data_IF_350131086571
#
_entry.id   IF_350131086571
#
_cell.length_a   1.000
_cell.length_b   1.000
_cell.length_c   1.000
_cell.angle_alpha   90.00
_cell.angle_beta   90.00
_cell.angle_gamma   90.00
#
_symmetry.space_group_name_H-M   'P 1'
#
loop_
_entity.id
_entity.type
_entity.pdbx_description
1 polymer ?
#
# COMPACT_ATOMS: atom_id res chain seq x y z
N UNK A 1 -14.26 -21.24 -4.15
CA UNK A 1 -13.51 -19.94 -4.57
C UNK A 1 -13.21 -19.28 -3.20
N UNK A 2 -12.38 -19.84 -2.81
CA UNK A 2 -11.85 -18.92 -0.92
C UNK A 2 -10.47 -18.26 -0.89
N UNK A 3 -9.65 -18.84 -1.68
CA UNK A 3 -8.14 -18.42 -2.41
C UNK A 3 -8.01 -16.96 -2.29
N UNK A 4 -8.40 -16.45 -3.20
CA UNK A 4 -8.56 -14.61 -3.77
C UNK A 4 -8.85 -13.66 -2.88
N UNK A 5 -9.39 -13.86 -1.28
CA UNK A 5 -9.23 -13.12 -0.33
C UNK A 5 -7.88 -13.21 0.57
N UNK A 6 -7.18 -14.70 0.32
CA UNK A 6 -6.18 -14.94 1.36
C UNK A 6 -5.25 -14.06 1.18
N UNK A 7 -4.87 -14.17 -0.24
CA UNK A 7 -3.45 -13.77 -0.59
C UNK A 7 -3.17 -12.22 -0.44
N UNK A 8 -4.98 -11.43 -0.48
CA UNK A 8 -4.75 -10.64 -0.06
C UNK A 8 -4.56 -10.36 1.40
N UNK A 9 -4.94 -10.96 2.32
CA UNK A 9 -4.79 -10.36 3.52
C UNK A 9 -3.55 -10.87 3.97
N UNK A 10 -2.68 -11.65 3.61
CA UNK A 10 -1.31 -12.68 3.49
C UNK A 10 -0.49 -11.38 3.31
N UNK A 11 -0.49 -10.57 1.94
CA UNK A 11 0.51 -9.43 1.53
C UNK A 11 0.46 -8.23 2.17
N UNK A 12 -1.55 -7.87 2.96
CA UNK A 12 -1.82 -7.39 3.75
C UNK A 12 -0.77 -7.59 5.68
N UNK A 13 -0.76 -8.36 5.83
CA UNK A 13 0.18 -8.80 6.90
C UNK A 13 1.33 -8.41 7.30
N UNK A 14 2.07 -8.57 5.65
CA UNK A 14 3.50 -7.91 5.64
C UNK A 14 3.81 -6.55 6.12
N UNK A 15 2.53 -5.62 6.10
CA UNK A 15 2.84 -4.25 5.84
C UNK A 15 2.97 -4.23 8.02
N UNK A 16 3.12 -5.41 9.26
CA UNK A 16 3.09 -5.25 10.09
C UNK A 16 4.24 -5.18 10.72
N UNK A 17 5.30 -5.65 9.68
CA UNK A 17 6.71 -5.75 9.53
C UNK A 17 7.93 -4.38 10.02
N UNK A 18 7.31 -3.33 10.88
CA UNK A 18 7.53 -2.04 10.45
C UNK A 18 9.10 -1.97 10.47
N UNK A 19 9.72 -2.88 11.13
CA UNK A 19 11.27 -3.08 11.21
C UNK A 19 11.87 -3.32 9.58
N UNK A 20 11.00 -3.83 8.70
CA UNK A 20 11.76 -4.01 7.61
C UNK A 20 11.01 -3.55 6.49
N UNK A 21 11.67 -2.42 6.07
CA UNK A 21 11.03 -0.93 5.22
C UNK A 21 11.09 -1.64 3.77
N UNK A 22 11.92 -2.40 3.52
CA UNK A 22 11.88 -2.99 1.87
C UNK A 22 11.06 -4.00 2.13
N UNK A 23 10.46 -4.75 2.55
CA UNK A 23 9.57 -5.54 2.39
C UNK A 23 7.91 -4.87 2.41
N UNK A 24 7.75 -3.94 3.26
CA UNK A 24 6.86 -3.02 3.59
C UNK A 24 6.65 -2.25 2.08
N UNK A 25 7.62 -1.74 1.46
CA UNK A 25 7.54 -0.84 0.05
C UNK A 25 7.19 -2.36 -1.12
N UNK A 26 7.94 -3.25 -0.98
CA UNK A 26 6.98 -4.56 -1.93
C UNK A 26 6.20 -4.86 -1.45
N UNK A 27 5.70 -5.03 0.00
CA UNK A 27 3.89 -5.28 -0.32
C UNK A 27 2.78 -3.84 -0.55
N UNK A 28 3.50 -2.90 -0.52
CA UNK A 28 2.87 -1.88 -0.76
C UNK A 28 2.56 -1.36 -2.51
N UNK A 29 3.72 -2.22 -2.83
CA UNK A 29 3.99 -2.18 -4.86
C UNK A 29 2.73 -3.75 -5.16
N UNK A 30 2.65 -4.83 -4.68
CA UNK A 30 2.08 -5.84 -4.64
C UNK A 30 0.49 -4.88 -4.34
N UNK A 31 0.00 -4.47 -3.43
CA UNK A 31 -1.50 -3.66 -3.33
C UNK A 31 -1.70 -3.30 -3.91
N UNK A 32 -0.93 -2.06 -4.66
CA UNK A 32 -0.99 -1.38 -5.75
C UNK A 32 -0.77 -2.09 -7.26
N UNK A 33 -0.49 -3.20 -7.21
CA UNK A 33 -0.94 -3.69 -8.64
C UNK A 33 -1.99 -4.49 -8.11
N UNK A 34 -2.32 -4.85 -7.48
CA UNK A 34 -4.07 -5.66 -6.57
C UNK A 34 -5.06 -4.62 -7.18
N UNK A 35 -4.46 -3.47 -6.85
CA UNK A 35 -5.65 -2.14 -7.30
C UNK A 35 -6.19 -2.03 -8.12
N UNK A 36 -5.34 -2.45 -9.07
CA UNK A 36 -5.95 -2.54 -10.25
C UNK A 36 -6.84 -3.26 -10.89
N UNK A 37 -7.35 -4.30 -9.91
CA UNK A 37 -8.59 -5.58 -10.59
C UNK A 37 -9.83 -4.85 -9.03
N UNK A 38 -11.01 -4.96 -9.89
CA UNK A 38 -11.64 -4.34 -9.05
C UNK A 38 -12.06 -5.44 -7.85
N UNK A 39 -12.32 -6.81 -8.47
CA UNK A 39 -12.39 -7.70 -6.76
C UNK A 39 -11.57 -7.80 -5.84
N UNK A 40 -10.33 -7.59 -6.16
CA UNK A 40 -8.60 -7.43 -5.74
C UNK A 40 -9.00 -6.22 -4.54
N UNK A 41 -9.16 -5.15 -5.50
CA UNK A 41 -9.04 -4.09 -5.02
C UNK A 41 -10.36 -3.78 -3.47
N UNK A 42 -11.75 -4.30 -4.29
CA UNK A 42 -12.68 -4.08 -2.55
C UNK A 42 -12.19 -5.14 -1.53
N UNK A 43 -11.47 -5.98 -2.01
CA UNK A 43 -10.54 -7.27 -1.05
C UNK A 43 -10.07 -6.42 0.17
N UNK A 44 -8.81 -5.64 -0.87
CA UNK A 44 -8.44 -4.56 -0.21
C UNK A 44 -8.42 -3.59 0.88
N UNK A 45 -9.47 -2.83 0.51
CA UNK A 45 -10.25 -1.97 0.85
C UNK A 45 -10.89 -2.50 2.43
N UNK A 46 -11.97 -3.76 2.33
CA UNK A 46 -12.67 -3.82 2.91
C UNK A 46 -11.95 -4.81 4.45
N UNK A 47 -10.64 -5.27 3.57
CA UNK A 47 -9.35 -6.30 4.95
C UNK A 47 -8.66 -4.59 5.50
N UNK A 48 -9.40 -3.44 5.26
CA UNK A 48 -8.52 -2.42 6.19
C UNK A 48 -7.16 -1.75 5.09
N UNK A 49 -6.84 -2.32 4.16
CA UNK A 49 -5.50 -1.99 3.51
C UNK A 49 -5.26 -0.44 3.32
N UNK A 50 -6.55 0.55 3.08
CA UNK A 50 -5.96 1.86 3.18
C UNK A 50 -6.16 2.58 4.48
N UNK A 51 -6.37 1.85 5.39
CA UNK A 51 -5.98 2.30 6.59
C UNK A 51 -4.57 2.61 6.79
N UNK A 52 -4.19 0.78 6.70
CA UNK A 52 -2.86 1.07 6.73
C UNK A 52 -1.61 0.82 5.96
N UNK A 53 -2.08 1.38 5.04
CA UNK A 53 -1.17 2.32 4.21
C UNK A 53 -1.09 3.78 4.33
N UNK A 54 -1.99 4.45 4.70
CA UNK A 54 -1.92 6.00 5.19
C UNK A 54 -1.23 5.54 6.70
N UNK A 55 -1.62 4.92 7.47
CA UNK A 55 -0.92 4.68 8.71
C UNK A 55 0.94 4.75 8.56
N UNK A 56 1.20 3.89 7.31
CA UNK A 56 2.62 3.89 7.03
C UNK A 56 3.27 4.70 6.27
N UNK A 57 2.07 5.78 5.64
CA UNK A 57 2.55 6.89 4.92
C UNK A 57 2.56 7.94 5.40
N UNK A 58 2.13 8.16 7.49
CA UNK A 58 2.47 9.05 8.50
C UNK A 58 3.37 8.30 9.22
N UNK A 59 3.52 7.41 9.60
CA UNK A 59 4.62 6.76 10.20
C UNK A 59 6.01 6.72 9.43
N UNK A 60 6.30 7.01 8.42
CA UNK A 60 7.37 7.58 7.48
C UNK A 60 7.94 9.10 8.39
N UNK A 61 8.96 8.95 9.13
CA UNK A 61 9.51 10.03 9.82
C UNK A 61 10.27 10.32 8.55
N UNK A 62 9.92 11.71 7.90
CA UNK A 62 10.60 12.63 6.70
C UNK A 62 11.78 13.26 7.84
N UNK A 63 11.98 13.48 8.99
CA UNK A 63 13.20 13.78 9.96
C UNK A 63 14.59 13.18 10.03
N UNK A 64 14.30 11.77 9.43
CA UNK A 64 15.81 10.86 9.69
C UNK A 64 16.71 11.82 9.22
N UNK A 65 16.40 12.96 8.16
CA UNK A 65 17.64 13.48 7.73
C UNK A 65 18.69 14.35 8.81
N UNK A 66 17.83 14.37 9.95
CA UNK A 66 18.92 14.93 10.79
C UNK A 66 19.68 13.88 11.78
N UNK A 67 19.35 12.76 11.89
CA UNK A 67 20.04 11.72 12.64
C UNK A 67 21.50 10.98 12.26
N UNK A 68 21.57 11.49 11.26
CA UNK A 68 23.15 11.11 10.94
C UNK A 68 23.39 10.04 10.50
N UNK A 69 22.08 9.25 9.92
CA UNK A 69 22.03 7.48 9.64
C UNK A 69 21.59 7.58 7.80
N UNK A 70 22.53 7.47 7.02
CA UNK A 70 22.77 7.51 5.58
C UNK A 70 21.82 6.53 5.04
N UNK A 71 20.27 6.68 5.36
CA UNK A 71 19.49 5.51 4.26
C UNK A 71 19.45 6.78 3.23
N UNK A 72 20.07 5.87 2.23
CA UNK A 72 20.11 7.00 0.52
C UNK A 72 18.82 7.36 0.58
N UNK A 73 18.94 8.71 0.02
CA UNK A 73 17.66 9.78 -0.03
C UNK A 73 16.91 9.06 -0.94
N UNK A 74 17.46 8.71 -2.08
CA UNK A 74 16.68 7.69 -3.14
C UNK A 74 15.73 6.78 -2.67
N UNK A 75 16.30 5.65 -1.70
CA UNK A 75 15.31 4.51 -0.67
C UNK A 75 14.03 5.09 -0.05
N UNK A 76 14.33 6.72 0.45
CA UNK A 76 13.18 7.35 1.22
C UNK A 76 12.38 7.53 0.19
N UNK A 77 12.79 8.20 -0.99
CA UNK A 77 11.46 9.15 -1.95
C UNK A 77 10.62 8.13 -2.23
N UNK A 78 11.65 6.78 -2.95
CA UNK A 78 11.05 5.32 -3.55
C UNK A 78 9.45 4.85 -2.64
N UNK A 79 10.45 4.83 -1.03
CA UNK A 79 9.21 4.22 -0.08
C UNK A 79 7.60 5.02 0.21
N UNK A 80 8.39 6.53 0.15
CA UNK A 80 7.01 7.08 0.07
C UNK A 80 6.12 7.19 -1.34
N UNK A 81 6.91 7.16 -2.60
CA UNK A 81 5.90 6.82 -3.56
C UNK A 81 5.64 5.88 -3.58
N UNK A 82 5.65 4.66 -3.02
CA UNK A 82 5.05 3.42 -3.15
C UNK A 82 4.00 3.33 -2.70
N UNK A 83 3.97 3.81 -1.73
CA UNK A 83 2.65 4.39 -0.60
C UNK A 83 1.52 5.06 -1.07
N UNK A 84 2.11 6.06 -1.42
CA UNK A 84 1.39 6.69 -2.20
C UNK A 84 0.64 6.52 -3.33
N UNK A 85 1.17 5.98 -4.26
CA UNK A 85 0.57 5.39 -5.51
C UNK A 85 -0.66 4.36 -5.46
N UNK A 86 -0.24 3.16 -4.26
CA UNK A 86 -1.05 2.36 -3.38
C UNK A 86 -2.33 3.19 -3.51
N UNK A 87 -2.24 3.94 -2.56
CA UNK A 87 -3.51 4.83 -1.96
C UNK A 87 -4.08 5.34 -2.78
N UNK A 88 -3.38 5.90 -4.27
CA UNK A 88 -4.27 6.63 -5.21
C UNK A 88 -5.18 5.25 -5.84
N UNK A 89 -4.17 4.28 -6.16
CA UNK A 89 -4.89 3.05 -6.78
C UNK A 89 -6.41 3.05 -6.16
N UNK A 90 -6.41 2.97 -4.73
CA UNK A 90 -7.68 2.38 -3.65
C UNK A 90 -8.48 3.21 -4.24
N UNK A 91 -8.17 4.81 -3.95
CA UNK A 91 -8.99 5.88 -3.88
C UNK A 91 -9.48 6.48 -5.68
N UNK A 92 -9.26 6.28 -6.25
CA UNK A 92 -9.26 6.61 -7.48
C UNK A 92 -9.57 6.02 -8.67
N UNK A 93 -9.24 4.73 -8.72
CA UNK A 93 -10.35 3.72 -9.37
C UNK A 93 -11.30 3.47 -9.20
N UNK A 94 -12.41 3.63 -8.18
CA UNK A 94 -13.96 3.25 -8.33
C UNK A 94 -14.12 4.62 -9.00
N UNK A 95 -13.73 5.39 -9.29
CA UNK A 95 -14.72 6.54 -10.31
C UNK A 95 -14.43 6.10 -12.01
N UNK A 96 -13.83 5.10 -12.19
CA UNK A 96 -13.96 4.62 -13.32
C UNK A 96 -14.66 3.27 -13.59
N UNK A 97 -14.81 2.77 -12.58
CA UNK A 97 -15.37 1.20 -12.53
C UNK A 97 -16.62 1.22 -12.05
N UNK A 98 -17.63 2.00 -12.11
CA UNK A 98 -19.06 1.29 -11.69
C UNK A 98 -19.31 0.65 -12.58
N UNK A 99 -19.21 -1.02 -12.48
CA UNK A 99 -20.32 -1.68 -13.31
C UNK A 99 -22.03 -1.71 -13.57
N UNK A 100 -22.61 -0.18 -12.58
CA UNK A 100 -23.60 0.20 -12.81
C UNK A 100 -23.66 1.03 -14.23
N UNK A 101 -23.74 1.20 -14.96
CA UNK A 101 -24.11 2.21 -15.84
C UNK A 101 -25.97 2.44 -15.24
N UNK A 102 -25.88 3.58 -14.46
CA UNK A 102 -27.15 4.10 -14.23
C UNK A 102 -27.08 5.80 -14.98
#
# INVERSE_FOLDING_TARGET
MQEIPQIVRDVLRLLYYKNLTQMCCLAAACIGAFCSDYWLRQAVYTNGGLYLLISHLFAYDFTLEDGGINLSENTNIQVCSLFSLAIIEIICLPLQSSPIGI
#
